data_IF_791230707059
#
_entry.id   IF_791230707059
#
_cell.length_a   1.000
_cell.length_b   1.000
_cell.length_c   1.000
_cell.angle_alpha   90.00
_cell.angle_beta   90.00
_cell.angle_gamma   90.00
#
_symmetry.space_group_name_H-M   'P 1'
#
loop_
_entity.id
_entity.type
_entity.pdbx_description
1 polymer ?
#
# COMPACT_ATOMS: atom_id res chain seq x y z
N UNK A 1 16.99 16.04 -7.93
CA UNK A 1 15.87 16.32 -8.95
C UNK A 1 14.79 16.82 -7.76
N UNK A 2 14.33 18.38 -8.48
CA UNK A 2 12.60 18.63 -7.80
C UNK A 2 11.74 17.76 -6.73
N UNK A 3 11.46 18.00 -5.39
CA UNK A 3 9.95 17.08 -4.99
C UNK A 3 9.12 16.57 -5.91
N UNK A 4 8.75 17.89 -6.79
CA UNK A 4 7.72 17.97 -7.45
C UNK A 4 7.21 17.13 -8.97
N UNK A 5 8.01 16.79 -9.33
CA UNK A 5 8.11 16.07 -10.67
C UNK A 5 7.40 14.89 -10.43
N UNK A 6 6.44 14.83 -10.89
CA UNK A 6 5.46 13.14 -11.21
C UNK A 6 6.16 12.77 -12.41
N UNK A 7 6.27 11.36 -12.88
CA UNK A 7 6.47 10.79 -13.64
C UNK A 7 5.60 11.34 -15.26
N UNK A 8 6.39 11.42 -16.14
CA UNK A 8 5.18 11.91 -17.03
C UNK A 8 4.54 11.26 -17.97
N UNK A 9 4.21 9.74 -17.47
CA UNK A 9 3.33 9.11 -17.84
C UNK A 9 1.80 9.02 -17.04
N UNK A 10 1.83 9.98 -16.02
CA UNK A 10 1.11 9.99 -15.12
C UNK A 10 -0.30 11.04 -15.61
N UNK A 11 0.69 12.43 -16.21
CA UNK A 11 0.24 13.38 -17.24
C UNK A 11 -1.32 13.28 -17.68
N UNK A 12 -2.25 13.13 -16.82
CA UNK A 12 -3.68 12.68 -18.00
C UNK A 12 -3.88 11.42 -18.11
N UNK A 13 -3.02 10.45 -16.83
CA UNK A 13 -3.06 9.19 -16.81
C UNK A 13 -4.96 8.81 -16.22
N UNK A 14 -5.48 7.94 -16.96
CA UNK A 14 -7.18 7.24 -16.31
C UNK A 14 -6.62 6.20 -15.18
N UNK A 15 -6.53 6.24 -13.68
CA UNK A 15 -6.49 5.46 -12.57
C UNK A 15 -7.71 4.69 -12.17
N UNK A 16 -7.59 3.61 -12.36
CA UNK A 16 -9.12 2.37 -11.89
C UNK A 16 -8.40 1.94 -11.08
N UNK A 17 -9.16 2.00 -9.43
CA UNK A 17 -9.34 1.85 -8.19
C UNK A 17 -9.90 0.17 -8.75
N UNK A 18 -8.97 -0.91 -8.21
CA UNK A 18 -9.60 -2.45 -8.48
C UNK A 18 -9.23 -2.87 -6.78
N UNK A 19 -10.64 -3.37 -6.48
CA UNK A 19 -10.93 -4.34 -5.45
C UNK A 19 -10.65 -6.01 -6.04
N UNK A 20 -9.64 -6.15 -5.75
CA UNK A 20 -9.45 -7.86 -6.46
C UNK A 20 -10.29 -8.92 -5.74
N UNK A 21 -10.64 -8.45 -4.42
CA UNK A 21 -11.82 -9.66 -4.18
C UNK A 21 -13.67 -9.71 -4.78
N UNK A 22 -13.46 -7.92 -5.15
CA UNK A 22 -14.81 -7.96 -5.41
C UNK A 22 -15.05 -7.82 -6.95
N UNK A 23 -13.84 -7.78 -7.63
CA UNK A 23 -13.57 -8.01 -9.01
C UNK A 23 -14.36 -8.51 -10.52
N UNK A 24 -14.20 -9.92 -9.50
CA UNK A 24 -14.81 -11.01 -10.19
C UNK A 24 -15.26 -12.12 -9.38
N UNK A 25 -16.61 -13.19 -9.68
CA UNK A 25 -16.67 -14.44 -8.56
C UNK A 25 -15.68 -15.10 -7.73
N UNK A 26 -14.19 -15.04 -8.58
CA UNK A 26 -13.58 -15.57 -7.95
C UNK A 26 -12.48 -14.78 -6.67
N UNK A 27 -13.35 -13.72 -7.24
CA UNK A 27 -12.07 -12.92 -6.27
C UNK A 27 -10.94 -12.55 -6.19
N UNK A 28 -9.74 -13.11 -7.21
CA UNK A 28 -8.68 -13.77 -7.22
C UNK A 28 -7.34 -12.85 -8.15
N UNK A 29 -6.33 -12.72 -8.07
CA UNK A 29 -5.29 -11.83 -8.53
C UNK A 29 -5.55 -12.34 -10.01
N UNK A 30 -5.21 -13.82 -10.43
CA UNK A 30 -5.46 -14.53 -11.92
C UNK A 30 -6.61 -14.14 -12.66
N UNK A 31 -7.66 -14.11 -12.05
CA UNK A 31 -9.46 -13.78 -12.28
C UNK A 31 -9.13 -12.23 -12.91
N UNK A 32 -8.62 -11.30 -11.95
CA UNK A 32 -8.13 -9.94 -12.56
C UNK A 32 -7.77 -9.58 -13.32
N UNK A 33 -6.76 -10.04 -13.67
CA UNK A 33 -5.85 -10.30 -14.11
C UNK A 33 -6.36 -10.48 -15.77
N UNK A 34 -7.34 -11.29 -16.19
CA UNK A 34 -7.89 -11.79 -17.31
C UNK A 34 -8.96 -10.50 -17.85
N UNK A 35 -9.07 -9.25 -16.82
CA UNK A 35 -10.41 -8.40 -16.91
C UNK A 35 -8.83 -7.05 -17.29
N UNK A 36 -8.03 -7.03 -17.71
CA UNK A 36 -6.56 -5.72 -17.39
C UNK A 36 -6.77 -5.64 -19.06
N UNK A 37 -7.44 -6.82 -20.33
CA UNK A 37 -7.58 -6.26 -21.54
C UNK A 37 -8.17 -5.00 -21.81
N UNK A 38 -9.82 -5.92 -20.71
CA UNK A 38 -10.72 -4.58 -20.70
C UNK A 38 -10.66 -3.46 -20.42
N UNK A 39 -9.66 -3.43 -19.01
CA UNK A 39 -9.38 -1.88 -18.69
C UNK A 39 -8.73 -1.05 -19.85
N UNK A 40 -7.94 -2.06 -20.10
CA UNK A 40 -6.95 -1.11 -21.49
C UNK A 40 -7.84 -0.60 -22.10
N UNK A 41 -8.37 -1.38 -22.90
CA UNK A 41 -9.93 -1.19 -24.10
C UNK A 41 -10.62 0.27 -23.75
N UNK A 42 -11.04 0.04 -22.67
CA UNK A 42 -11.80 1.15 -21.64
C UNK A 42 -10.64 2.83 -21.99
N UNK A 43 -9.26 2.49 -21.81
CA UNK A 43 -8.98 3.74 -22.15
C UNK A 43 -8.07 3.96 -20.34
N UNK A 44 -8.07 2.82 -19.51
CA UNK A 44 -7.04 2.97 -18.28
C UNK A 44 -5.49 3.00 -18.37
N UNK A 45 -4.95 3.30 -17.68
CA UNK A 45 -3.66 3.78 -18.37
C UNK A 45 -2.63 3.40 -17.12
N UNK A 46 -3.67 3.33 -15.61
CA UNK A 46 -2.80 2.61 -14.45
C UNK A 46 -3.54 1.80 -13.22
N UNK A 47 -3.89 0.62 -13.33
CA UNK A 47 -4.20 0.60 -11.89
C UNK A 47 -4.19 0.59 -10.61
N UNK A 48 -4.90 0.68 -9.80
CA UNK A 48 -4.58 0.87 -8.19
C UNK A 48 -5.33 -0.32 -7.65
N UNK A 49 -4.58 -0.85 -7.10
CA UNK A 49 -4.82 -2.83 -6.26
C UNK A 49 -5.31 -1.73 -4.66
N UNK A 50 -6.81 -1.83 -4.14
CA UNK A 50 -6.69 -1.87 -2.90
C UNK A 50 -6.23 -2.83 -2.42
N UNK A 51 -5.27 -3.15 -0.76
CA UNK A 51 -4.52 -3.65 -0.27
C UNK A 51 -4.69 -5.11 -0.67
N UNK A 52 -3.47 -5.44 -0.87
CA UNK A 52 -3.79 -7.07 -1.67
C UNK A 52 -2.61 -8.06 -0.20
N UNK A 53 -2.23 -7.54 1.21
CA UNK A 53 -2.17 -7.88 1.90
C UNK A 53 -2.68 -8.87 2.74
N UNK A 54 -1.87 -10.12 3.59
CA UNK A 54 -2.21 -10.97 4.51
C UNK A 54 -3.50 -9.69 5.98
N UNK A 55 -4.62 -10.03 6.28
CA UNK A 55 -5.28 -9.24 7.06
C UNK A 55 -5.12 -9.37 8.30
N UNK A 56 -5.39 -8.68 9.10
CA UNK A 56 -5.05 -9.36 10.75
C UNK A 56 -6.07 -10.20 11.30
N UNK A 57 -6.42 -10.90 11.73
CA UNK A 57 -6.92 -11.61 13.03
C UNK A 57 -7.44 -11.29 14.33
N UNK A 58 -6.82 -10.70 14.79
CA UNK A 58 -7.24 -9.87 16.25
C UNK A 58 -7.93 -8.57 16.12
N UNK A 59 -9.55 -8.61 16.46
CA UNK A 59 -10.56 -7.61 16.06
C UNK A 59 -10.60 -7.29 15.05
N UNK A 60 -10.75 -8.60 14.01
CA UNK A 60 -11.40 -8.25 12.71
C UNK A 60 -12.42 -7.85 12.77
N UNK A 61 -13.13 -7.09 12.35
CA UNK A 61 -14.17 -6.49 11.58
C UNK A 61 -14.60 -7.25 10.92
N UNK A 62 -16.14 -7.86 11.03
CA UNK A 62 -16.57 -8.82 9.91
C UNK A 62 -16.36 -10.00 9.60
N UNK A 63 -16.80 -10.63 8.85
CA UNK A 63 -15.48 -11.71 8.90
C UNK A 63 -14.58 -12.34 7.93
N UNK A 64 -14.65 -10.89 6.69
CA UNK A 64 -13.71 -11.31 6.07
C UNK A 64 -12.73 -10.03 6.42
N UNK A 65 -12.20 -9.22 7.35
CA UNK A 65 -11.80 -8.10 8.35
C UNK A 65 -11.33 -6.93 6.99
N UNK A 66 -10.97 -5.94 7.38
CA UNK A 66 -10.73 -4.91 6.97
C UNK A 66 -9.26 -4.98 5.76
N UNK A 67 -9.20 -4.52 4.40
CA UNK A 67 -8.38 -4.47 3.77
C UNK A 67 -7.00 -3.67 4.81
N UNK A 68 -7.27 -2.87 5.30
CA UNK A 68 -6.69 -2.08 5.70
C UNK A 68 -6.05 -2.57 7.22
N UNK A 69 -6.06 -3.32 7.49
CA UNK A 69 -5.73 -3.93 8.69
C UNK A 69 -4.52 -5.07 8.38
N UNK A 70 -3.47 -4.39 7.77
CA UNK A 70 -2.16 -4.93 7.36
C UNK A 70 -1.32 -5.88 8.16
N UNK A 71 -1.34 -7.09 8.10
CA UNK A 71 -0.63 -8.16 9.28
C UNK A 71 0.74 -8.22 8.20
N UNK A 72 1.08 -8.46 7.32
CA UNK A 72 2.30 -8.42 6.48
C UNK A 72 2.35 -7.76 5.36
N UNK A 73 3.39 -6.62 5.50
CA UNK A 73 3.72 -6.04 4.18
C UNK A 73 4.55 -6.64 2.90
N UNK A 74 5.06 -7.65 3.29
CA UNK A 74 5.69 -8.02 2.25
C UNK A 74 5.61 -9.53 1.98
N UNK A 75 3.87 -9.23 1.79
CA UNK A 75 3.20 -11.02 1.08
C UNK A 75 1.98 -10.43 0.58
N UNK A 76 1.67 -11.19 -0.18
CA UNK A 76 -0.18 -11.64 -0.61
C UNK A 76 -0.85 -12.29 -0.05
N UNK A 77 -2.14 -11.81 0.07
CA UNK A 77 -3.30 -12.54 0.88
C UNK A 77 -3.24 -13.80 0.12
N UNK A 78 -3.30 -14.59 1.04
CA UNK A 78 -3.64 -16.14 0.44
C UNK A 78 -5.36 -16.14 -0.27
N UNK A 79 -6.03 -15.42 0.07
CA UNK A 79 -7.81 -15.44 -0.41
C UNK A 79 -7.46 -14.77 -1.60
N UNK A 80 -6.54 -13.97 -2.11
CA UNK A 80 -6.57 -13.25 -3.67
C UNK A 80 -5.43 -14.19 -4.23
N UNK A 81 -4.13 -15.10 -3.85
CA UNK A 81 -3.68 -15.86 -4.18
C UNK A 81 -2.17 -15.49 -4.51
N UNK A 82 -1.66 -16.33 -5.02
CA UNK A 82 0.33 -16.31 -4.69
C UNK A 82 1.20 -15.05 -4.81
N UNK A 83 2.31 -15.30 -4.65
CA UNK A 83 3.09 -13.93 -5.17
C UNK A 83 3.29 -14.19 -6.52
N UNK A 84 3.82 -15.55 -6.62
CA UNK A 84 3.43 -15.58 -8.55
C UNK A 84 2.05 -15.11 -9.21
N UNK A 85 0.77 -15.30 -9.10
CA UNK A 85 0.03 -14.39 -9.15
C UNK A 85 -0.43 -13.01 -9.24
N UNK A 86 0.46 -12.40 -8.32
CA UNK A 86 0.65 -11.07 -8.17
C UNK A 86 2.24 -11.11 -9.12
N UNK A 87 3.37 -11.73 -9.17
CA UNK A 87 3.91 -11.18 -10.41
C UNK A 87 3.68 -11.42 -11.56
N UNK A 88 2.98 -12.36 -11.97
CA UNK A 88 2.27 -12.29 -13.58
C UNK A 88 1.08 -11.47 -13.57
N UNK A 89 0.08 -10.80 -12.90
CA UNK A 89 -0.92 -9.60 -12.64
C UNK A 89 -0.12 -8.63 -12.97
N UNK A 90 0.82 -8.73 -12.57
CA UNK A 90 1.85 -7.08 -13.01
C UNK A 90 2.22 -7.00 -14.36
N UNK A 91 2.95 -8.60 -14.87
CA UNK A 91 3.82 -8.68 -16.18
C UNK A 91 2.42 -8.35 -17.13
N UNK A 92 1.88 -8.89 -16.72
CA UNK A 92 0.16 -8.70 -17.90
C UNK A 92 -0.01 -6.98 -17.78
N UNK A 93 -0.38 -6.88 -16.99
CA UNK A 93 -0.38 -5.33 -16.86
C UNK A 93 0.50 -4.46 -17.46
N UNK A 94 1.31 -4.30 -17.18
CA UNK A 94 3.08 -3.96 -17.69
C UNK A 94 2.48 -4.74 -19.80
N UNK A 95 2.48 -5.73 -19.99
CA UNK A 95 2.46 -6.52 -21.58
C UNK A 95 1.25 -5.60 -21.92
N UNK A 96 0.56 -4.97 -21.52
CA UNK A 96 -0.89 -3.86 -22.30
C UNK A 96 -0.36 -2.83 -22.01
N UNK A 97 0.24 -2.32 -21.48
CA UNK A 97 0.80 -1.12 -21.54
C UNK A 97 0.39 0.04 -20.23
N UNK A 98 -0.31 -0.72 -19.26
CA UNK A 98 -0.70 -0.08 -18.24
C UNK A 98 0.38 -0.29 -16.75
N UNK A 99 -0.03 0.75 -16.05
CA UNK A 99 0.95 0.72 -14.59
C UNK A 99 0.39 0.08 -13.51
N UNK A 100 0.71 -0.49 -12.57
CA UNK A 100 0.38 -0.91 -11.56
C UNK A 100 0.56 -0.26 -10.07
N UNK A 101 -0.04 0.20 -9.61
CA UNK A 101 0.08 1.25 -7.98
C UNK A 101 -0.44 0.08 -6.88
N UNK A 102 0.01 -0.40 -5.88
CA UNK A 102 -0.25 -0.59 -4.49
C UNK A 102 -0.83 0.58 -3.57
N UNK A 103 -1.81 0.04 -2.63
CA UNK A 103 -2.45 1.03 -1.79
C UNK A 103 -1.10 0.82 -0.44
N UNK A 104 -0.67 1.58 -0.11
CA UNK A 104 0.37 1.61 1.00
C UNK A 104 -0.49 1.84 2.36
N UNK A 105 -0.08 1.46 3.36
CA UNK A 105 -1.13 1.95 4.52
C UNK A 105 -0.21 2.33 5.70
N UNK A 106 0.55 3.62 5.87
CA UNK A 106 1.40 3.64 6.41
C UNK A 106 1.50 4.13 8.12
N UNK A 107 0.25 4.31 8.40
CA UNK A 107 -0.51 4.98 9.49
C UNK A 107 0.03 4.13 10.44
N UNK A 108 -0.84 2.66 10.37
CA UNK A 108 -0.81 1.81 11.50
C UNK A 108 -0.81 -0.02 10.67
N UNK A 109 -0.59 -0.94 11.30
CA UNK A 109 -1.19 -2.46 10.93
C UNK A 109 -1.84 -2.94 11.53
N UNK A 110 -2.19 -4.42 11.56
CA UNK A 110 -3.24 -4.94 12.78
C UNK A 110 -2.43 -5.40 13.64
N UNK A 111 -3.47 -5.85 14.88
CA UNK A 111 -3.05 -5.97 16.13
C UNK A 111 -2.48 -6.88 16.19
N UNK A 112 -2.28 -7.93 15.62
CA UNK A 112 -1.45 -9.05 15.26
C UNK A 112 -0.57 -9.00 14.15
N UNK A 113 0.18 -7.64 13.72
CA UNK A 113 0.76 -7.84 12.52
C UNK A 113 2.78 -8.66 12.76
N UNK A 114 3.66 -8.91 12.20
CA UNK A 114 4.52 -9.61 12.34
C UNK A 114 5.15 -8.49 13.19
N UNK A 115 5.31 -7.22 13.02
CA UNK A 115 5.95 -6.35 13.50
C UNK A 115 5.58 -6.24 15.59
N UNK A 116 4.14 -6.20 15.69
CA UNK A 116 3.82 -6.01 17.22
C UNK A 116 4.68 -7.24 17.85
N UNK A 117 4.83 -8.43 17.14
CA UNK A 117 5.52 -9.70 18.03
C UNK A 117 7.01 -9.70 17.51
N UNK A 118 7.61 -9.34 16.44
CA UNK A 118 8.94 -9.16 16.21
C UNK A 118 9.65 -7.77 16.46
N UNK A 119 9.16 -6.95 16.79
CA UNK A 119 9.76 -5.67 16.80
C UNK A 119 9.46 -5.07 18.18
N UNK A 120 10.20 -3.67 18.96
CA UNK A 120 10.49 -3.16 19.98
C UNK A 120 9.21 -2.09 20.36
N UNK A 121 8.64 -2.65 21.39
CA UNK A 121 7.30 -1.74 21.71
C UNK A 121 7.39 -0.44 20.82
N UNK A 122 8.45 0.20 21.48
CA UNK A 122 8.44 1.79 20.60
C UNK A 122 8.22 1.98 18.77
N UNK A 123 8.04 1.04 18.52
CA UNK A 123 7.15 0.99 16.93
C UNK A 123 5.95 1.89 17.24
N UNK A 124 5.32 1.47 18.37
CA UNK A 124 3.82 1.74 18.50
C UNK A 124 3.30 2.66 19.30
N UNK A 125 2.68 3.71 18.80
CA UNK A 125 2.30 4.55 19.69
C UNK A 125 1.51 3.53 20.69
N UNK A 126 1.42 4.37 22.16
CA UNK A 126 0.59 3.41 23.27
C UNK A 126 -0.29 4.15 23.86
N UNK A 127 -1.50 3.66 24.70
CA UNK A 127 -2.63 4.29 25.12
C UNK A 127 -2.54 4.01 26.21
N UNK A 128 -3.03 4.80 27.24
CA UNK A 128 -3.12 5.08 28.76
C UNK A 128 -2.87 3.80 29.67
N UNK A 129 -3.49 2.20 28.87
CA UNK A 129 -3.16 1.32 29.46
C UNK A 129 -1.91 0.34 29.07
N UNK A 130 -0.77 1.26 27.90
CA UNK A 130 0.74 0.35 28.06
C UNK A 130 0.37 -0.41 26.49
N UNK A 131 -1.20 -0.39 25.84
CA UNK A 131 -1.06 -1.37 24.81
C UNK A 131 -0.85 -0.37 23.28
N UNK A 132 -1.14 -1.02 22.64
CA UNK A 132 -0.97 -0.23 21.30
C UNK A 132 -2.21 0.45 20.71
N UNK A 133 -1.92 1.78 20.76
CA UNK A 133 -2.53 2.75 20.64
C UNK A 133 -3.58 2.59 18.93
N UNK A 134 -5.22 2.98 19.33
CA UNK A 134 -6.08 2.88 18.40
C UNK A 134 -6.40 4.08 17.72
N UNK A 135 -5.97 4.24 16.14
CA UNK A 135 -6.65 5.17 15.76
C UNK A 135 -7.88 5.66 15.45
N UNK A 136 -8.48 6.41 15.95
CA UNK A 136 -10.21 6.51 16.36
C UNK A 136 -11.26 5.00 16.55
N UNK A 137 -12.01 4.88 15.91
CA UNK A 137 -13.00 3.65 15.80
C UNK A 137 -12.16 2.30 15.18
N UNK A 138 -11.29 2.60 14.51
CA UNK A 138 -10.03 1.63 13.77
C UNK A 138 -10.02 0.36 15.12
N UNK A 139 -10.72 -0.21 15.55
CA UNK A 139 -10.56 -1.26 16.79
C UNK A 139 -9.37 -2.74 16.22
N UNK A 140 -9.28 -2.79 14.76
CA UNK A 140 -8.71 -4.22 14.35
C UNK A 140 -7.21 -3.32 14.49
N UNK A 141 -6.48 -2.01 14.40
CA UNK A 141 -5.51 -1.84 14.05
C UNK A 141 -4.88 -1.29 15.11
N UNK A 142 -3.20 -0.93 14.89
CA UNK A 142 -2.16 -0.32 15.84
C UNK A 142 -1.67 0.44 15.40
N UNK A 143 -1.31 1.99 15.96
CA UNK A 143 -0.83 2.86 15.19
C UNK A 143 0.48 2.97 15.43
N UNK A 144 1.09 3.20 14.61
CA UNK A 144 2.71 3.29 14.24
C UNK A 144 3.13 4.53 14.57
N UNK A 145 4.54 4.26 16.17
CA UNK A 145 5.05 5.77 16.14
C UNK A 145 6.33 6.22 15.59
N UNK A 146 5.57 7.07 14.70
CA UNK A 146 7.05 7.72 13.80
C UNK A 146 7.74 8.61 14.44
N UNK A 147 8.29 9.02 15.74
CA UNK A 147 9.06 9.34 16.21
C UNK A 147 10.09 8.19 16.59
N UNK A 148 9.74 7.08 15.84
CA UNK A 148 10.72 5.81 16.19
C UNK A 148 11.46 5.68 14.71
N UNK A 149 12.76 6.36 14.10
CA UNK A 149 13.48 5.95 13.01
C UNK A 149 13.47 4.57 12.69
N UNK A 150 13.50 3.74 13.07
CA UNK A 150 13.16 2.16 12.88
C UNK A 150 12.04 1.78 11.99
N UNK A 151 11.41 2.24 12.15
CA UNK A 151 9.93 2.96 11.40
C UNK A 151 9.67 3.30 10.31
N UNK A 152 10.35 4.36 9.82
CA UNK A 152 10.61 5.04 8.64
C UNK A 152 11.96 4.22 7.58
N UNK A 153 12.51 3.32 8.33
CA UNK A 153 13.61 2.56 7.63
C UNK A 153 12.39 1.15 7.54
N UNK A 154 11.80 0.63 8.15
CA UNK A 154 11.08 -1.08 8.10
C UNK A 154 10.14 -0.02 6.47
N UNK A 155 9.65 0.86 7.04
CA UNK A 155 8.32 1.03 6.03
C UNK A 155 8.92 1.16 4.50
N UNK A 156 9.84 1.94 4.28
CA UNK A 156 10.46 2.32 3.00
C UNK A 156 10.91 1.13 2.35
N UNK A 157 11.77 0.41 3.25
CA UNK A 157 12.59 -1.27 2.89
C UNK A 157 11.46 -2.20 2.32
N UNK A 158 9.98 -2.30 2.89
CA UNK A 158 9.25 -3.01 2.40
C UNK A 158 8.41 -2.54 1.33
N UNK A 159 8.66 -0.90 1.15
CA UNK A 159 8.16 -0.48 -0.15
C UNK A 159 9.09 -0.96 -1.55
N UNK A 160 10.40 -0.55 -0.86
CA UNK A 160 11.58 -1.28 -1.60
C UNK A 160 11.43 -2.42 -2.21
N UNK A 161 10.90 -3.78 -1.18
CA UNK A 161 11.05 -4.96 -1.84
C UNK A 161 9.71 -5.12 -2.77
N UNK A 162 8.28 -3.92 -2.69
CA UNK A 162 7.70 -4.60 -4.03
C UNK A 162 8.16 -3.69 -5.31
N UNK A 163 9.07 -2.55 -5.41
CA UNK A 163 9.45 -1.96 -6.44
C UNK A 163 10.36 -2.68 -7.27
N UNK A 164 10.99 -3.12 -6.30
CA UNK A 164 12.81 -3.96 -6.63
C UNK A 164 12.40 -5.66 -7.21
N UNK A 165 11.63 -5.65 -6.45
CA UNK A 165 11.22 -7.21 -7.12
C UNK A 165 10.05 -7.77 -7.56
N UNK A 166 9.13 -6.83 -7.24
CA UNK A 166 8.04 -6.79 -8.45
C UNK A 166 7.10 -6.23 -9.14
N UNK A 167 8.32 -5.46 -9.19
CA UNK A 167 8.04 -4.04 -10.41
C UNK A 167 6.96 -3.48 -10.42
N UNK A 168 6.51 -2.97 -8.94
CA UNK A 168 5.45 -1.87 -9.05
C UNK A 168 5.83 -0.87 -9.43
N UNK A 169 4.98 0.30 -9.74
CA UNK A 169 4.96 1.52 -10.26
C UNK A 169 4.99 2.51 -9.54
N UNK A 170 4.37 2.56 -8.01
CA UNK A 170 4.00 3.29 -7.46
C UNK A 170 2.92 3.41 -6.34
N UNK A 171 2.99 3.69 -5.51
CA UNK A 171 1.61 3.87 -4.36
C UNK A 171 0.39 4.59 -3.91
N UNK A 172 -0.26 4.24 -3.86
CA UNK A 172 -1.36 5.09 -3.33
C UNK A 172 -1.34 4.81 -1.75
N UNK A 173 -1.34 6.30 -0.93
CA UNK A 173 -0.78 5.91 0.03
C UNK A 173 -1.71 6.61 1.39
N UNK A 174 -2.57 5.60 1.84
CA UNK A 174 -3.59 5.02 2.53
C UNK A 174 -3.46 6.47 3.44
N UNK A 175 -4.61 7.37 4.32
CA UNK A 175 -4.87 8.42 4.92
C UNK A 175 -3.27 8.99 5.28
N UNK A 176 -2.25 9.32 3.91
CA UNK A 176 -1.18 10.39 3.76
C UNK A 176 -0.77 11.37 5.15
N UNK A 177 -1.77 12.28 4.83
CA UNK A 177 -2.04 13.64 6.02
C UNK A 177 -2.14 12.83 7.59
N UNK A 178 -1.99 12.02 7.64
CA UNK A 178 -1.77 11.65 9.59
C UNK A 178 -0.21 10.95 9.68
N UNK A 179 1.01 10.41 8.70
CA UNK A 179 2.17 10.30 8.52
C UNK A 179 2.71 11.75 8.33
N UNK A 180 4.08 11.85 8.93
CA UNK A 180 4.61 12.95 9.04
C UNK A 180 5.25 13.29 7.89
N UNK A 181 5.00 14.37 6.74
CA UNK A 181 5.22 14.30 5.93
C UNK A 181 7.09 14.40 5.54
N UNK A 182 7.99 14.73 6.72
CA UNK A 182 9.45 14.24 6.78
C UNK A 182 9.54 12.95 6.36
N UNK A 183 8.83 11.91 6.74
CA UNK A 183 9.11 10.57 6.66
C UNK A 183 8.74 10.39 4.98
N UNK A 184 7.21 11.25 4.31
CA UNK A 184 7.30 10.78 2.88
C UNK A 184 8.01 11.38 2.46
N UNK A 185 8.90 12.47 1.92
CA UNK A 185 10.00 13.25 1.96
C UNK A 185 11.15 12.10 1.94
N UNK A 186 11.62 11.29 3.17
CA UNK A 186 12.69 10.51 3.14
C UNK A 186 12.30 9.47 2.43
N UNK A 187 10.85 8.83 2.17
CA UNK A 187 10.43 7.63 1.86
C UNK A 187 10.47 7.66 0.23
N UNK A 188 10.11 8.80 -0.56
CA UNK A 188 10.31 9.50 -2.11
C UNK A 188 11.68 9.57 -2.25
N UNK A 189 12.30 10.19 -1.55
CA UNK A 189 13.99 10.38 -2.21
C UNK A 189 14.85 8.78 -2.04
N UNK A 190 14.39 8.13 -1.43
CA UNK A 190 14.92 6.62 -1.50
C UNK A 190 14.13 5.51 -2.42
N UNK A 191 12.96 5.80 -2.59
CA UNK A 191 12.97 5.20 -3.65
C UNK A 191 12.55 5.62 -4.74
N UNK A 192 13.05 6.64 -5.30
CA UNK A 192 13.39 7.33 -6.28
C UNK A 192 14.57 7.00 -7.08
N UNK A 193 15.93 6.59 -5.79
CA UNK A 193 17.14 5.68 -6.74
C UNK A 193 16.78 4.68 -6.95
N UNK A 194 15.99 3.72 -6.40
CA UNK A 194 15.34 2.69 -7.10
C UNK A 194 14.65 2.40 -8.16
N UNK A 195 13.77 3.39 -8.48
CA UNK A 195 12.51 3.89 -9.43
C UNK A 195 12.37 5.13 -9.69
N UNK A 196 13.48 5.83 -10.62
CA UNK A 196 13.10 6.86 -10.71
C UNK A 196 11.53 7.80 -11.57
N UNK A 197 11.41 6.92 -12.40
CA UNK A 197 9.74 6.74 -12.12
C UNK A 197 8.36 6.53 -11.58
N UNK A 198 8.66 6.46 -10.35
CA UNK A 198 7.80 6.07 -8.92
C UNK A 198 7.08 7.28 -9.51
N UNK A 199 6.13 6.69 -9.00
CA UNK A 199 4.61 7.60 -8.96
C UNK A 199 3.95 7.39 -7.34
N UNK A 200 3.87 8.41 -7.00
CA UNK A 200 2.72 8.44 -5.32
C UNK A 200 1.57 9.35 -5.06
N UNK A 201 0.76 8.65 -5.14
CA UNK A 201 -0.47 9.45 -4.35
C UNK A 201 -0.96 9.51 -3.51
N UNK A 202 -1.05 10.72 -2.66
CA UNK A 202 -1.43 10.96 -1.77
C UNK A 202 -2.99 11.01 -1.18
N UNK A 203 -3.76 9.83 -0.27
CA UNK A 203 -5.16 10.37 0.20
C UNK A 203 -4.50 11.62 1.22
N UNK A 204 -5.45 12.92 0.88
CA UNK A 204 -5.35 13.68 1.92
C UNK A 204 -6.12 14.58 1.74
N UNK A 205 -6.51 15.11 2.79
CA UNK A 205 -7.61 16.63 2.81
C UNK A 205 -7.10 17.44 3.67
N UNK A 206 -6.02 17.56 4.31
CA UNK A 206 -5.48 18.48 4.47
C UNK A 206 -4.81 19.31 3.77
N UNK A 207 -4.81 21.09 3.67
CA UNK A 207 -4.56 21.98 2.42
C UNK A 207 -3.02 22.34 2.56
N UNK A 208 -2.43 22.39 3.76
CA UNK A 208 -0.98 22.46 3.82
C UNK A 208 -0.46 21.06 3.01
N UNK A 209 -0.62 19.86 2.85
CA UNK A 209 -0.07 19.45 1.57
C UNK A 209 -0.34 19.26 0.32
N UNK A 210 -1.11 20.35 -0.16
CA UNK A 210 -1.11 20.93 -1.93
C UNK A 210 -0.44 21.98 -1.89
N UNK A 211 0.60 22.40 -0.93
CA UNK A 211 1.49 23.77 -0.95
C UNK A 211 2.96 23.26 -0.89
#
# INVERSE_FOLDING_TARGET
>A
MPMNQHPEWSYGAVLYEMNVRQLTPEGTLRAAAARLEFLRDLGVDAVWLMPVYPIGEKNRKGTLGSYYSIRDYCAVNPELGTMDDFDDFVAEAHRLGMKVLMDWVANHTSRDARWIAGKPASWYERDASGEPAVPWDWTDTAKLDYANRDVWEAQTAAMEFWIARHAVDGFRCDMAMLVPIEFWQYAAARLRRVKPDLFLLAEAEQRNLFD
#
